data_IF_856168696640
#
_entry.id   IF_856168696640
#
_cell.length_a   1.000
_cell.length_b   1.000
_cell.length_c   1.000
_cell.angle_alpha   90.00
_cell.angle_beta   90.00
_cell.angle_gamma   90.00
#
_symmetry.space_group_name_H-M   'P 1'
#
loop_
_entity.id
_entity.type
_entity.pdbx_description
1 polymer ?
#
# COMPACT_ATOMS: atom_id res chain seq x y z
N UNK A 1 -0.23 14.18 0.56
CA UNK A 1 -0.44 15.52 0.27
C UNK A 1 0.80 16.29 0.97
N UNK A 2 0.81 16.03 1.92
CA UNK A 2 2.34 16.75 2.46
C UNK A 2 3.76 16.20 1.62
N UNK A 3 4.37 15.75 1.17
CA UNK A 3 5.32 15.46 0.47
C UNK A 3 4.80 15.84 -0.88
N UNK A 4 4.05 15.93 -1.89
CA UNK A 4 3.75 16.40 -3.02
C UNK A 4 3.69 18.04 -3.45
N UNK A 5 3.10 18.27 -1.87
CA UNK A 5 3.20 19.87 -1.88
C UNK A 5 4.57 20.71 -1.35
N UNK A 6 5.55 19.49 -0.98
CA UNK A 6 6.69 20.04 -0.92
C UNK A 6 8.00 19.29 -1.87
N UNK A 7 7.33 18.67 -3.12
CA UNK A 7 8.65 17.97 -3.85
C UNK A 7 9.03 17.10 -3.33
N UNK A 8 8.76 16.36 -2.72
CA UNK A 8 9.28 15.48 -1.77
C UNK A 8 8.55 13.97 -2.40
N UNK A 9 9.85 13.17 -2.71
CA UNK A 9 9.56 11.93 -3.54
C UNK A 9 8.98 10.92 -2.31
N UNK A 10 8.08 10.12 -2.64
CA UNK A 10 7.31 9.37 -1.98
C UNK A 10 8.22 7.93 -2.33
N UNK A 11 8.72 7.00 -1.64
CA UNK A 11 8.90 5.54 -2.04
C UNK A 11 7.94 5.04 -1.51
N UNK A 12 7.20 3.77 -1.46
CA UNK A 12 6.35 2.81 -1.19
C UNK A 12 6.89 1.73 -1.04
N UNK A 13 6.80 0.95 0.46
CA UNK A 13 7.48 -0.33 0.51
C UNK A 13 6.11 -1.05 0.91
N UNK A 14 6.25 -2.57 0.45
CA UNK A 14 4.91 -3.57 0.50
C UNK A 14 3.66 -3.14 -0.19
N UNK A 15 3.48 -2.69 -1.10
CA UNK A 15 2.74 -1.92 -2.08
C UNK A 15 1.27 -2.67 -2.22
N UNK A 16 1.47 -3.46 -1.90
CA UNK A 16 -0.02 -4.45 -1.91
C UNK A 16 -1.01 -5.05 -0.24
N UNK A 17 0.01 -4.37 0.68
CA UNK A 17 -0.09 -4.82 2.12
C UNK A 17 0.47 -5.73 2.90
N UNK A 18 1.15 -6.97 1.74
CA UNK A 18 1.90 -7.89 2.28
C UNK A 18 1.17 -9.16 3.11
N UNK A 19 0.82 -9.82 2.34
CA UNK A 19 -0.40 -10.70 2.82
C UNK A 19 0.22 -12.10 3.66
N UNK A 20 1.75 -12.17 3.48
CA UNK A 20 2.67 -12.76 4.18
C UNK A 20 3.65 -12.26 5.21
N UNK A 21 2.87 -11.25 5.90
CA UNK A 21 3.50 -10.34 6.62
C UNK A 21 3.54 -11.29 8.39
N UNK A 22 4.31 -11.08 8.73
CA UNK A 22 4.50 -11.92 10.23
C UNK A 22 3.50 -11.67 11.11
N UNK A 23 2.70 -13.29 11.82
CA UNK A 23 1.59 -12.90 12.95
C UNK A 23 1.89 -11.38 13.98
N UNK A 24 2.63 -11.24 14.53
CA UNK A 24 2.74 -10.04 15.20
C UNK A 24 2.43 -9.35 14.29
N UNK A 25 2.45 -8.45 13.42
CA UNK A 25 1.64 -7.67 12.13
C UNK A 25 0.07 -7.48 11.69
N UNK A 26 -0.45 -9.04 12.44
CA UNK A 26 -1.84 -8.88 11.75
C UNK A 26 -3.00 -8.60 13.19
N UNK A 27 -3.86 -8.47 12.32
CA UNK A 27 -5.06 -7.78 13.25
C UNK A 27 -5.96 -8.82 12.89
N UNK A 28 -6.82 -9.44 14.01
CA UNK A 28 -8.22 -10.49 13.47
C UNK A 28 -8.96 -9.30 12.29
N UNK A 29 -9.04 -8.47 12.44
CA UNK A 29 -10.27 -7.14 11.51
C UNK A 29 -9.09 -7.03 10.00
N UNK A 30 -8.27 -7.32 9.73
CA UNK A 30 -7.09 -6.56 8.37
C UNK A 30 -7.64 -7.50 7.53
N UNK A 31 -7.66 -6.78 6.17
CA UNK A 31 -7.96 -7.32 5.42
C UNK A 31 -6.80 -6.85 4.49
N UNK A 32 -6.22 -7.94 3.43
CA UNK A 32 -5.03 -7.64 2.48
C UNK A 32 -5.79 -6.83 1.41
N UNK A 33 -4.90 -5.98 0.92
CA UNK A 33 -5.19 -4.86 0.19
C UNK A 33 -5.89 -5.70 -1.61
N UNK A 34 -4.92 -6.72 -1.97
CA UNK A 34 -5.78 -7.73 -2.57
C UNK A 34 -6.74 -8.44 -2.47
N UNK A 35 -6.89 -8.30 -1.30
CA UNK A 35 -8.25 -9.35 -0.88
C UNK A 35 -9.46 -8.93 -1.03
N UNK A 36 -9.38 -7.52 -1.19
CA UNK A 36 -10.81 -6.57 -1.12
C UNK A 36 -11.39 -6.53 -2.46
N UNK A 37 -12.50 -6.48 -2.27
CA UNK A 37 -13.37 -6.74 -3.35
C UNK A 37 -13.33 -5.60 -3.97
N UNK A 38 -13.51 -4.23 -4.01
CA UNK A 38 -13.69 -3.78 -4.56
C UNK A 38 -12.24 -3.38 -5.88
N UNK A 39 -11.41 -3.77 -5.05
CA UNK A 39 -9.86 -4.31 -6.13
C UNK A 39 -9.92 -5.25 -6.91
N UNK A 40 -10.60 -6.67 -6.54
CA UNK A 40 -10.75 -7.39 -7.07
C UNK A 40 -11.71 -7.68 -8.45
N UNK A 41 -12.66 -6.66 -8.14
CA UNK A 41 -13.60 -6.38 -9.28
C UNK A 41 -12.76 -4.98 -10.32
N UNK A 42 -12.29 -3.81 -9.78
CA UNK A 42 -11.39 -3.18 -10.50
C UNK A 42 -10.37 -3.98 -11.71
N UNK A 43 -9.55 -4.94 -10.95
CA UNK A 43 -8.39 -5.71 -11.67
C UNK A 43 -9.00 -7.09 -12.34
N UNK A 44 -10.40 -7.41 -12.36
CA UNK A 44 -11.32 -7.91 -13.41
C UNK A 44 -11.57 -7.28 -14.80
N UNK A 45 -12.01 -6.18 -14.34
CA UNK A 45 -12.27 -5.04 -15.43
C UNK A 45 -10.99 -4.96 -16.16
N UNK A 46 -10.22 -4.68 -16.16
CA UNK A 46 -8.64 -4.57 -16.34
C UNK A 46 -7.87 -5.50 -17.03
N UNK A 47 -8.29 -6.90 -16.42
CA UNK A 47 -7.77 -8.17 -16.77
C UNK A 47 -6.47 -8.60 -16.08
N UNK A 48 -6.18 -7.75 -15.10
CA UNK A 48 -5.08 -8.21 -14.09
C UNK A 48 -5.22 -8.69 -13.40
N UNK A 49 -4.03 -8.98 -12.15
CA UNK A 49 -4.38 -9.04 -10.87
C UNK A 49 -4.31 -8.33 -9.94
N UNK A 50 -5.37 -8.58 -8.76
CA UNK A 50 -5.45 -7.37 -7.62
C UNK A 50 -3.85 -6.31 -7.39
N UNK A 51 -2.60 -6.93 -7.29
CA UNK A 51 -1.47 -6.39 -6.88
C UNK A 51 -1.53 -5.63 -7.90
N UNK A 52 -1.40 -5.40 -9.12
CA UNK A 52 -1.45 -4.63 -10.28
C UNK A 52 -2.04 -3.23 -10.14
N UNK A 53 -3.15 -3.43 -9.63
CA UNK A 53 -4.51 -2.40 -9.13
C UNK A 53 -3.47 -1.46 -7.94
N UNK A 54 -2.88 -2.43 -7.10
CA UNK A 54 -2.14 -1.59 -5.75
C UNK A 54 -1.26 -0.65 -6.43
N UNK A 55 0.12 -1.34 -7.25
CA UNK A 55 1.14 -0.36 -8.13
C UNK A 55 0.57 0.57 -8.97
N UNK A 56 -0.42 -0.07 -9.94
CA UNK A 56 -1.15 1.54 -11.14
C UNK A 56 -1.72 2.60 -9.94
N UNK A 57 -2.25 2.20 -8.85
CA UNK A 57 -2.89 3.54 -7.63
C UNK A 57 -1.95 4.22 -6.85
N UNK A 58 -1.00 3.82 -6.72
CA UNK A 58 0.55 4.12 -6.01
C UNK A 58 1.32 5.36 -6.82
N UNK A 59 1.44 4.70 -8.18
CA UNK A 59 1.86 5.20 -8.95
C UNK A 59 1.21 6.79 -9.84
N UNK A 60 -0.11 6.72 -9.77
CA UNK A 60 -0.89 7.84 -10.51
C UNK A 60 -1.19 8.78 -9.48
N UNK A 61 -0.67 8.18 -7.88
CA UNK A 61 -0.77 9.09 -6.81
C UNK A 61 0.65 9.84 -6.51
N UNK A 62 1.54 9.67 -7.87
CA UNK A 62 2.84 10.38 -7.82
C UNK A 62 3.65 10.02 -6.35
N UNK A 63 3.85 8.53 -5.81
CA UNK A 63 4.41 7.24 -5.61
C UNK A 63 5.59 6.76 -6.60
N UNK A 64 6.32 6.30 -5.49
CA UNK A 64 7.26 5.60 -5.84
C UNK A 64 7.50 3.44 -5.64
N UNK A 65 6.37 3.01 -6.06
CA UNK A 65 6.04 1.75 -5.20
C UNK A 65 7.75 0.45 -5.59
N UNK A 66 7.58 -0.02 -4.58
CA UNK A 66 8.93 -1.38 -4.32
C UNK A 66 8.17 -2.63 -4.55
N UNK A 67 7.61 -2.70 -5.43
CA UNK A 67 6.80 -4.36 -5.56
C UNK A 67 8.45 -5.50 -5.50
N UNK A 68 8.41 -6.50 -4.65
CA UNK A 68 8.77 -7.43 -4.98
C UNK A 68 8.39 -8.71 -6.01
N UNK A 69 9.40 -9.43 -6.41
CA UNK A 69 9.80 -10.63 -7.06
C UNK A 69 10.29 -10.94 -7.80
N UNK A 70 10.44 -12.57 -7.82
CA UNK A 70 11.35 -13.35 -8.16
C UNK A 70 10.95 -13.81 -9.89
N UNK A 71 9.40 -14.03 -9.90
CA UNK A 71 8.71 -14.31 -11.00
C UNK A 71 8.75 -13.64 -12.56
N UNK A 72 9.65 -13.74 -13.32
CA UNK A 72 9.77 -13.02 -14.54
C UNK A 72 8.39 -12.72 -14.99
N UNK A 73 6.91 -13.24 -15.38
CA UNK A 73 5.74 -12.93 -15.65
C UNK A 73 5.39 -11.43 -14.19
N UNK A 74 5.66 -12.01 -13.12
CA UNK A 74 5.15 -10.79 -12.58
C UNK A 74 6.06 -9.11 -12.15
N UNK A 75 7.49 -9.27 -12.39
CA UNK A 75 7.72 -8.16 -12.66
C UNK A 75 7.79 -7.66 -13.72
N UNK A 76 7.77 -8.58 -14.41
CA UNK A 76 7.24 -7.79 -16.58
C UNK A 76 5.96 -7.09 -15.93
N UNK A 77 4.67 -7.68 -15.52
CA UNK A 77 3.52 -6.92 -15.50
C UNK A 77 3.55 -6.08 -14.10
N UNK A 78 4.86 -5.99 -13.23
CA UNK A 78 4.41 -5.00 -12.36
C UNK A 78 5.39 -3.52 -13.21
N UNK A 79 6.07 -3.56 -14.12
CA UNK A 79 6.65 -2.80 -14.91
C UNK A 79 5.73 -2.33 -16.10
N UNK A 80 5.26 -2.85 -16.98
CA UNK A 80 4.13 -2.49 -17.55
C UNK A 80 3.13 -1.38 -17.12
N UNK A 81 2.74 -2.11 -15.92
CA UNK A 81 1.48 -1.44 -15.64
C UNK A 81 1.39 -0.17 -15.05
N UNK A 82 2.51 0.62 -15.36
CA UNK A 82 3.11 2.06 -15.11
C UNK A 82 2.71 2.66 -16.53
N UNK A 83 3.01 2.37 -17.53
CA UNK A 83 2.68 2.87 -19.08
C UNK A 83 2.15 2.25 -19.56
N UNK A 84 1.21 1.13 -19.21
CA UNK A 84 -0.33 0.63 -19.67
C UNK A 84 -1.63 0.67 -19.27
N UNK A 85 -2.92 1.32 -19.76
CA UNK A 85 -3.98 0.97 -19.13
C UNK A 85 -4.06 1.56 -17.78
N UNK A 86 -4.13 3.26 -17.45
CA UNK A 86 -4.40 3.76 -16.32
C UNK A 86 -5.52 3.68 -15.79
N UNK A 87 -5.80 3.27 -14.62
CA UNK A 87 -7.07 3.81 -13.63
C UNK A 87 -7.62 5.19 -13.85
N UNK A 88 -9.15 4.74 -13.77
CA UNK A 88 -9.81 5.63 -14.34
C UNK A 88 -9.95 6.66 -13.07
N UNK A 89 -10.50 8.34 -13.14
CA UNK A 89 -10.77 9.08 -11.63
C UNK A 89 -11.58 8.25 -11.06
N UNK A 90 -13.04 7.39 -11.55
CA UNK A 90 -13.86 6.75 -10.54
C UNK A 90 -13.11 6.06 -10.14
N UNK A 91 -12.52 5.16 -10.69
CA UNK A 91 -11.42 3.76 -9.81
C UNK A 91 -10.57 4.53 -8.31
N UNK A 92 -9.88 4.95 -8.77
CA UNK A 92 -8.62 5.52 -8.14
C UNK A 92 -9.90 6.45 -6.62
N UNK A 93 -10.76 7.28 -7.41
CA UNK A 93 -12.26 7.49 -5.71
C UNK A 93 -12.41 6.23 -5.11
N UNK A 94 -12.57 5.31 -5.83
CA UNK A 94 -13.47 4.21 -5.79
C UNK A 94 -12.58 3.72 -4.57
N UNK A 95 -11.15 3.54 -4.97
CA UNK A 95 -9.94 2.88 -4.43
C UNK A 95 -9.82 4.20 -2.66
N UNK A 96 -9.41 5.36 -2.97
CA UNK A 96 -9.66 6.06 -2.04
C UNK A 96 -10.25 6.17 -0.62
N UNK A 97 -11.44 5.72 -0.87
CA UNK A 97 -12.85 5.42 -0.24
C UNK A 97 -12.90 4.54 0.57
N UNK A 98 -12.09 3.76 0.28
CA UNK A 98 -11.73 2.66 1.04
C UNK A 98 -10.65 2.64 2.12
N UNK A 99 -10.20 3.65 2.41
CA UNK A 99 -8.96 4.03 3.84
C UNK A 99 -9.87 3.84 5.41
N UNK A 100 -9.74 3.17 5.46
CA UNK A 100 -9.93 2.65 6.92
C UNK A 100 -9.20 3.52 7.80
N UNK A 101 -7.94 4.18 7.80
CA UNK A 101 -7.03 4.71 8.56
C UNK A 101 -6.47 3.54 9.53
N UNK A 102 -6.31 2.37 8.99
CA UNK A 102 -5.33 0.89 9.16
C UNK A 102 -4.08 0.59 8.58
N UNK A 103 -3.40 0.84 8.92
CA UNK A 103 -1.56 0.39 9.01
C UNK A 103 -1.82 -1.15 8.90
N UNK A 104 -1.68 -1.86 7.98
CA UNK A 104 -1.38 -3.19 7.41
C UNK A 104 -0.06 -3.40 7.88
N UNK A 105 1.06 -2.67 7.56
CA UNK A 105 2.51 -2.91 8.37
C UNK A 105 2.85 -1.42 9.39
N UNK A 106 2.82 -2.46 10.42
CA UNK A 106 2.73 -1.87 11.63
C UNK A 106 4.09 -1.27 12.44
N UNK A 107 5.10 -2.08 11.40
CA UNK A 107 6.23 -1.93 12.51
C UNK A 107 6.76 -2.14 13.18
N UNK A 108 6.12 -3.43 14.35
CA UNK A 108 6.56 -3.95 15.36
C UNK A 108 7.89 -4.32 15.55
N UNK A 109 8.61 -4.70 14.34
CA UNK A 109 9.83 -4.86 14.79
C UNK A 109 11.22 -3.54 14.81
N UNK A 110 10.32 -2.33 15.04
CA UNK A 110 11.16 -1.47 14.75
C UNK A 110 10.91 -0.53 16.42
N UNK A 111 10.09 -1.57 16.96
CA UNK A 111 10.09 -1.20 18.51
C UNK A 111 11.25 -0.85 19.60
N UNK A 112 11.43 0.09 20.62
CA UNK A 112 12.48 0.26 21.17
C UNK A 112 12.22 0.08 22.57
N UNK A 113 12.75 -0.28 23.60
CA UNK A 113 12.25 -0.60 24.67
C UNK A 113 12.30 0.52 25.54
N UNK A 114 10.99 0.60 26.01
CA UNK A 114 10.21 1.74 26.97
C UNK A 114 8.83 2.05 25.63
N UNK A 115 8.75 1.71 24.25
CA UNK A 115 7.86 1.90 23.57
C UNK A 115 6.37 0.68 24.21
N UNK A 116 5.24 1.83 24.25
CA UNK A 116 3.95 0.72 24.68
C UNK A 116 3.83 0.15 23.65
N UNK A 117 3.35 1.10 22.16
CA UNK A 117 3.01 -0.03 21.11
C UNK A 117 3.68 0.44 20.19
N UNK A 118 3.26 0.10 18.86
CA UNK A 118 3.54 0.24 17.37
C UNK A 118 3.21 1.62 17.23
N UNK A 119 1.79 2.23 17.82
CA UNK A 119 1.54 4.16 17.49
C UNK A 119 2.72 4.68 17.90
N UNK A 120 3.27 4.52 18.75
CA UNK A 120 4.62 5.45 19.24
C UNK A 120 5.37 5.82 18.10
N UNK A 121 5.56 4.33 16.93
CA UNK A 121 6.34 4.42 15.89
C UNK A 121 6.23 5.96 14.91
N UNK A 122 4.84 5.99 14.83
CA UNK A 122 4.14 6.88 13.73
C UNK A 122 3.99 8.17 14.04
N UNK A 123 3.95 8.70 15.58
CA UNK A 123 3.81 10.33 16.31
C UNK A 123 1.94 10.61 15.62
N UNK A 124 1.18 9.33 15.56
CA UNK A 124 -0.21 9.61 15.19
C UNK A 124 -1.12 10.74 15.84
N UNK A 125 -0.76 11.06 16.73
CA UNK A 125 -1.18 12.05 17.57
C UNK A 125 0.02 13.35 17.79
N UNK A 126 0.83 13.42 16.72
CA UNK A 126 1.43 14.76 16.45
C UNK A 126 2.99 15.08 18.02
N UNK A 127 2.86 13.94 18.92
CA UNK A 127 3.88 14.25 20.08
C UNK A 127 4.75 12.87 19.44
N UNK A 128 6.10 13.54 19.64
CA UNK A 128 7.43 12.78 19.51
C UNK A 128 7.72 12.16 20.60
N UNK A 129 7.66 11.15 21.08
CA UNK A 129 8.15 10.25 22.18
C UNK A 129 9.66 10.14 21.65
N UNK A 130 10.78 10.12 23.05
CA UNK A 130 11.76 10.44 22.51
C UNK A 130 12.54 9.20 23.54
#
# INVERSE_FOLDING_TARGET
DYCRAHGIEVVGFCPIGSPERPERDKMPEDIADIELPELKAIAAAHGVHPAVICIKWAVQRGASPIPFSLKEKNYTMNLKCVTEDPLTEEEMETIRSLDKNNRLIKGHVFLWEGAKDWHDLWDEDGVIVK
#
